data_IF_972244283877
#
_entry.id   IF_972244283877
#
_cell.length_a   1.000
_cell.length_b   1.000
_cell.length_c   1.000
_cell.angle_alpha   90.00
_cell.angle_beta   90.00
_cell.angle_gamma   90.00
#
_symmetry.space_group_name_H-M   'P 1'
#
loop_
_entity.id
_entity.type
_entity.pdbx_description
1 polymer ?
#
# COMPACT_ATOMS: atom_id res chain seq x y z
N UNK A 1 -15.28 -14.81 28.23
CA UNK A 1 -16.37 -15.21 28.74
C UNK A 1 -16.53 -14.01 30.50
N UNK A 2 -17.89 -13.28 30.06
CA UNK A 2 -17.85 -12.52 31.28
C UNK A 2 -19.69 -11.92 31.73
N UNK A 3 -19.86 -11.77 33.25
CA UNK A 3 -21.11 -11.48 33.38
C UNK A 3 -22.18 -11.01 32.46
N UNK A 4 -23.46 -10.77 32.15
CA UNK A 4 -23.85 -10.35 31.53
C UNK A 4 -23.65 -8.31 31.93
N UNK A 5 -23.49 -8.03 30.98
CA UNK A 5 -23.13 -6.30 30.84
C UNK A 5 -24.56 -5.19 30.68
N UNK A 6 -25.10 -4.90 31.80
CA UNK A 6 -26.23 -3.51 31.48
C UNK A 6 -25.49 -2.12 30.87
N UNK A 7 -26.22 -2.51 29.23
CA UNK A 7 -26.01 -1.16 28.36
C UNK A 7 -27.06 -0.71 27.87
N UNK A 8 -27.64 0.77 27.90
CA UNK A 8 -28.47 1.24 27.82
C UNK A 8 -27.96 1.92 25.98
N UNK A 9 -28.79 1.42 25.22
CA UNK A 9 -28.80 1.93 23.86
C UNK A 9 -30.02 2.34 23.39
N UNK A 10 -30.06 3.81 22.59
CA UNK A 10 -31.27 4.55 21.72
C UNK A 10 -31.05 3.70 20.68
N UNK A 11 -30.05 3.12 20.29
CA UNK A 11 -30.55 3.06 18.27
C UNK A 11 -31.52 2.45 18.20
N UNK A 12 -32.64 2.96 16.79
CA UNK A 12 -33.01 1.95 16.47
C UNK A 12 -33.31 0.87 16.07
N UNK A 13 -32.03 0.48 15.49
CA UNK A 13 -31.70 -0.66 14.98
C UNK A 13 -31.37 -1.99 16.32
N UNK A 14 -31.40 -1.79 17.96
CA UNK A 14 -30.80 -3.07 18.28
C UNK A 14 -32.33 -3.40 19.21
N UNK A 15 -31.36 -4.46 18.83
CA UNK A 15 -32.74 -5.82 18.98
C UNK A 15 -32.16 -7.04 20.08
N UNK A 16 -32.70 -8.02 20.42
CA UNK A 16 -32.55 -9.08 20.94
C UNK A 16 -31.87 -10.01 20.28
N UNK A 17 -30.86 -10.75 20.46
CA UNK A 17 -30.04 -12.20 19.77
C UNK A 17 -29.38 -11.31 18.41
N UNK A 18 -28.52 -10.04 18.26
CA UNK A 18 -27.44 -9.50 17.64
C UNK A 18 -26.59 -9.44 18.42
N UNK A 19 -25.31 -9.40 17.43
CA UNK A 19 -24.08 -9.71 17.84
C UNK A 19 -23.61 -8.17 17.45
N UNK A 20 -23.06 -7.31 18.89
CA UNK A 20 -22.67 -6.52 18.50
C UNK A 20 -21.39 -5.91 18.51
N UNK A 21 -20.72 -4.61 18.57
CA UNK A 21 -19.69 -4.33 19.04
C UNK A 21 -19.82 -3.27 19.92
N UNK A 22 -19.19 -3.56 20.99
CA UNK A 22 -19.29 -3.17 22.60
C UNK A 22 -17.89 -2.23 22.91
N UNK A 23 -17.60 -0.87 23.45
CA UNK A 23 -17.10 -0.43 24.02
C UNK A 23 -17.25 -0.02 25.90
N UNK A 24 -16.17 -1.31 26.09
CA UNK A 24 -16.44 -1.40 27.73
C UNK A 24 -15.77 -0.25 28.61
N UNK A 25 -16.08 -0.31 29.71
CA UNK A 25 -15.34 0.70 30.79
C UNK A 25 -14.02 1.01 30.58
N UNK A 26 -13.83 2.25 30.14
CA UNK A 26 -12.07 2.56 29.76
C UNK A 26 -11.86 2.60 28.74
N UNK A 27 -12.38 2.23 27.53
CA UNK A 27 -12.02 2.50 26.44
C UNK A 27 -12.33 3.86 25.91
N UNK A 28 -11.46 3.89 25.24
CA UNK A 28 -11.38 5.36 24.38
C UNK A 28 -11.98 5.13 23.20
N UNK A 29 -13.14 5.80 22.56
CA UNK A 29 -13.18 6.24 21.41
C UNK A 29 -12.84 7.39 20.61
N UNK A 30 -12.97 7.83 19.41
CA UNK A 30 -12.89 9.22 18.64
C UNK A 30 -13.59 9.15 17.80
N UNK A 31 -14.07 10.83 17.75
CA UNK A 31 -15.28 11.11 16.89
C UNK A 31 -14.32 12.43 16.10
N UNK A 32 -13.76 12.11 15.31
CA UNK A 32 -13.11 13.02 14.34
C UNK A 32 -11.25 13.29 15.60
N UNK A 33 -11.06 14.43 15.66
CA UNK A 33 -10.05 14.76 16.61
C UNK A 33 -10.71 14.39 17.93
N UNK A 34 -11.73 14.47 18.41
CA UNK A 34 -11.94 14.75 19.82
C UNK A 34 -11.70 13.01 20.52
N UNK A 35 -11.28 12.91 21.64
CA UNK A 35 -11.46 11.35 22.17
C UNK A 35 -12.06 11.68 23.14
N UNK A 36 -13.18 10.47 23.50
CA UNK A 36 -13.80 10.51 25.09
C UNK A 36 -13.55 9.06 25.37
N UNK A 37 -13.76 8.76 26.77
CA UNK A 37 -13.53 7.71 27.73
C UNK A 37 -14.56 7.14 28.11
N UNK A 38 -14.85 6.07 27.61
CA UNK A 38 -16.07 5.20 28.15
C UNK A 38 -16.14 5.06 30.12
N UNK A 39 -17.11 5.91 30.47
CA UNK A 39 -17.44 5.82 32.08
C UNK A 39 -19.02 4.79 32.26
N UNK A 40 -19.00 4.66 33.51
CA UNK A 40 -20.01 4.27 34.13
C UNK A 40 -20.89 5.32 34.56
N UNK A 41 -22.04 5.33 33.66
CA UNK A 41 -23.17 6.50 33.63
C UNK A 41 -24.55 6.17 33.48
N UNK A 42 -25.48 7.02 34.24
CA UNK A 42 -26.95 6.52 34.72
C UNK A 42 -27.54 7.33 33.54
N UNK A 43 -28.27 6.78 32.78
CA UNK A 43 -29.18 7.70 31.72
C UNK A 43 -30.89 7.46 32.10
N UNK A 44 -31.72 8.16 32.48
CA UNK A 44 -32.87 8.15 32.86
C UNK A 44 -33.08 7.59 33.48
N UNK A 45 -32.28 7.60 34.85
CA UNK A 45 -32.49 6.33 36.16
C UNK A 45 -31.83 5.02 36.20
N UNK A 46 -31.33 4.40 34.95
CA UNK A 46 -30.93 2.76 34.58
C UNK A 46 -29.40 3.30 34.30
N UNK A 47 -28.43 2.47 34.78
CA UNK A 47 -27.27 2.25 35.00
C UNK A 47 -26.97 1.50 33.27
N UNK A 48 -26.14 2.29 33.14
CA UNK A 48 -24.94 1.71 31.50
C UNK A 48 -23.31 1.68 31.47
N UNK A 49 -22.87 0.59 31.62
CA UNK A 49 -21.62 0.02 32.04
C UNK A 49 -20.99 -0.15 30.40
N UNK A 50 -20.84 0.66 30.06
CA UNK A 50 -20.23 0.79 28.67
C UNK A 50 -21.42 1.10 27.10
N UNK A 51 -21.11 1.08 25.73
CA UNK A 51 -21.75 1.47 24.99
C UNK A 51 -21.72 0.33 23.74
N UNK A 52 -23.07 0.33 23.12
CA UNK A 52 -22.96 -0.40 21.74
C UNK A 52 -22.47 0.74 20.38
N UNK A 53 -21.65 0.11 20.19
CA UNK A 53 -21.07 1.08 18.91
C UNK A 53 -21.42 1.14 17.30
N UNK A 54 -21.13 2.61 16.48
CA UNK A 54 -21.39 2.33 15.31
C UNK A 54 -20.17 2.05 14.48
N UNK A 55 -20.64 2.54 13.28
CA UNK A 55 -19.27 2.39 12.01
C UNK A 55 -18.02 3.10 12.33
N UNK A 56 -18.63 5.01 12.68
CA UNK A 56 -17.98 6.06 12.41
C UNK A 56 -17.27 5.92 14.20
N UNK A 57 -18.46 5.85 15.09
CA UNK A 57 -17.82 5.73 16.75
C UNK A 57 -16.30 4.77 17.03
N UNK A 58 -16.10 3.97 15.91
CA UNK A 58 -14.51 3.14 16.06
C UNK A 58 -13.93 3.16 15.13
N UNK A 59 -14.06 4.28 13.91
CA UNK A 59 -13.30 4.87 12.81
C UNK A 59 -13.50 3.40 11.94
N UNK A 60 -14.25 2.73 11.41
CA UNK A 60 -14.22 1.63 10.54
C UNK A 60 -15.37 2.33 9.39
N UNK A 61 -15.79 2.97 9.33
CA UNK A 61 -16.86 3.12 8.24
C UNK A 61 -17.38 5.22 8.98
N UNK A 62 -18.78 5.43 7.96
CA UNK A 62 -19.01 7.09 7.99
C UNK A 62 -20.48 6.82 8.66
N UNK A 63 -21.20 5.43 8.73
CA UNK A 63 -22.69 5.37 8.64
C UNK A 63 -22.85 5.68 10.40
N UNK A 64 -23.69 6.04 11.04
CA UNK A 64 -24.40 6.65 11.78
C UNK A 64 -25.96 6.06 12.15
N UNK A 65 -26.35 5.55 11.27
CA UNK A 65 -27.92 5.14 11.35
C UNK A 65 -28.20 4.63 12.12
N UNK A 66 -27.44 3.87 13.10
CA UNK A 66 -27.54 2.97 14.07
C UNK A 66 -26.26 2.19 14.77
N UNK A 67 -26.58 1.19 15.46
CA UNK A 67 -25.29 0.36 15.65
C UNK A 67 -24.80 -0.54 14.67
N UNK A 68 -23.42 -1.27 14.77
CA UNK A 68 -23.11 -2.38 14.18
C UNK A 68 -23.54 -3.46 14.62
N UNK A 69 -24.39 -4.42 13.78
CA UNK A 69 -24.78 -5.56 13.87
C UNK A 69 -23.74 -6.27 13.09
N UNK A 70 -23.11 -7.50 13.54
CA UNK A 70 -22.03 -8.52 13.17
C UNK A 70 -23.05 -9.96 12.77
N UNK A 71 -22.60 -10.71 11.55
CA UNK A 71 -23.17 -11.94 11.51
C UNK A 71 -23.10 -12.90 12.39
N UNK A 72 -23.76 -13.54 12.33
CA UNK A 72 -24.50 -14.66 13.79
C UNK A 72 -23.10 -15.62 13.68
N UNK A 73 -22.12 -15.56 13.09
CA UNK A 73 -21.56 -16.51 13.37
C UNK A 73 -19.97 -15.74 14.37
N UNK A 74 -19.86 -14.55 14.55
CA UNK A 74 -18.84 -14.12 14.92
C UNK A 74 -18.60 -14.15 16.49
N UNK A 75 -17.43 -14.69 17.25
CA UNK A 75 -17.60 -14.95 18.10
C UNK A 75 -17.44 -13.80 19.78
N UNK A 76 -18.68 -13.98 20.48
CA UNK A 76 -18.08 -12.81 21.12
C UNK A 76 -17.43 -12.98 22.18
N UNK A 77 -16.26 -11.61 22.73
CA UNK A 77 -15.40 -11.55 22.99
C UNK A 77 -14.14 -11.47 22.79
N UNK A 78 -14.00 -11.44 21.24
CA UNK A 78 -13.03 -11.02 20.18
C UNK A 78 -13.22 -9.54 19.99
N UNK A 79 -12.14 -9.21 20.27
CA UNK A 79 -11.33 -7.60 20.18
C UNK A 79 -12.05 -7.33 18.55
N UNK A 80 -12.45 -6.11 18.63
CA UNK A 80 -13.04 -5.80 17.60
C UNK A 80 -11.98 -5.32 16.87
N UNK A 81 -10.63 -4.79 16.69
CA UNK A 81 -9.54 -4.38 16.08
C UNK A 81 -9.05 -6.35 15.51
N UNK A 82 -9.05 -7.30 15.84
CA UNK A 82 -8.84 -8.45 15.76
C UNK A 82 -9.75 -8.80 14.45
N UNK A 83 -11.32 -8.49 15.26
CA UNK A 83 -12.21 -9.00 14.18
C UNK A 83 -12.26 -8.13 12.77
N UNK A 84 -12.15 -7.10 12.64
CA UNK A 84 -11.57 -5.89 11.59
C UNK A 84 -10.25 -6.13 10.86
N UNK A 85 -9.23 -6.70 11.52
CA UNK A 85 -8.10 -7.00 10.88
C UNK A 85 -7.29 -5.65 11.48
N UNK A 86 -7.69 -4.77 12.09
CA UNK A 86 -6.82 -3.85 12.54
C UNK A 86 -5.63 -3.65 12.81
N UNK A 87 -5.00 -3.39 12.63
CA UNK A 87 -3.26 -3.58 12.74
C UNK A 87 -2.41 -2.01 13.59
N UNK A 88 -2.00 -2.29 14.60
CA UNK A 88 -1.15 -0.91 14.34
C UNK A 88 0.15 -0.61 14.55
N UNK A 89 0.42 0.29 13.12
CA UNK A 89 1.58 0.23 12.78
C UNK A 89 2.37 1.81 13.05
N UNK A 90 3.51 1.28 12.84
CA UNK A 90 4.14 2.69 13.17
C UNK A 90 4.96 3.25 12.17
N UNK A 91 5.03 4.35 11.28
CA UNK A 91 5.51 4.73 10.13
C UNK A 91 6.67 5.68 10.49
N UNK A 92 8.10 5.54 10.30
CA UNK A 92 9.28 5.73 10.78
C UNK A 92 9.35 6.75 9.44
N UNK A 93 9.54 8.37 9.70
CA UNK A 93 9.85 9.42 9.06
C UNK A 93 11.27 9.70 8.72
N UNK A 94 12.31 9.06 7.89
CA UNK A 94 13.68 8.99 8.09
C UNK A 94 14.23 10.22 6.80
N UNK A 95 15.19 11.48 7.24
CA UNK A 95 15.69 12.28 6.55
C UNK A 95 16.81 11.31 6.06
N UNK A 96 17.12 11.43 4.98
CA UNK A 96 18.30 10.94 4.12
C UNK A 96 19.14 11.58 3.63
N UNK A 97 20.25 11.18 4.28
CA UNK A 97 21.38 12.43 3.22
C UNK A 97 21.65 11.92 1.88
N UNK A 98 22.30 13.49 0.68
CA UNK A 98 22.32 12.54 -0.26
C UNK A 98 23.30 11.42 -0.91
N UNK A 99 24.13 10.92 -0.28
CA UNK A 99 25.35 9.44 0.26
C UNK A 99 24.87 8.23 0.56
N UNK A 100 22.95 8.69 1.07
CA UNK A 100 22.81 7.08 1.34
C UNK A 100 21.08 6.78 0.66
N UNK A 101 21.86 6.90 -0.86
CA UNK A 101 20.39 6.27 -1.70
C UNK A 101 20.13 4.87 -1.55
N UNK A 102 20.99 4.23 -0.86
CA UNK A 102 20.60 3.21 -0.63
C UNK A 102 19.33 3.17 0.34
N UNK A 103 19.10 3.85 1.59
CA UNK A 103 18.14 3.93 2.21
C UNK A 103 17.07 4.31 1.39
N UNK A 104 16.74 4.35 0.19
CA UNK A 104 15.45 5.50 -0.26
C UNK A 104 14.00 3.84 -0.64
N UNK A 105 14.56 3.20 0.35
CA UNK A 105 13.60 1.57 0.53
C UNK A 105 13.91 0.98 1.26
N UNK A 106 12.90 0.25 1.82
CA UNK A 106 12.38 -0.14 3.21
C UNK A 106 13.73 -1.60 3.12
N UNK A 107 14.14 -2.34 2.16
CA UNK A 107 15.12 -3.12 2.18
C UNK A 107 16.87 -2.42 2.29
N UNK A 108 17.11 -1.63 2.03
CA UNK A 108 17.79 -0.59 2.57
C UNK A 108 18.00 -0.14 3.58
N UNK A 109 16.39 0.46 4.15
CA UNK A 109 16.72 0.75 5.84
C UNK A 109 16.83 -0.48 6.61
N UNK A 110 16.22 -1.73 5.99
CA UNK A 110 16.34 -3.26 6.59
C UNK A 110 17.83 -3.46 6.86
N UNK A 111 18.39 -3.47 5.60
CA UNK A 111 20.30 -4.10 5.25
C UNK A 111 20.82 -3.06 6.50
N UNK A 112 20.83 -1.68 7.08
CA UNK A 112 21.49 -0.59 7.34
C UNK A 112 21.20 -1.29 9.00
N UNK A 113 20.03 -1.50 9.19
CA UNK A 113 19.82 -2.05 10.71
C UNK A 113 20.41 -3.27 11.05
N UNK A 114 20.05 -4.68 10.13
CA UNK A 114 20.94 -5.36 9.85
C UNK A 114 22.23 -5.48 10.58
N UNK A 115 23.15 -4.44 9.41
CA UNK A 115 24.34 -4.44 10.15
C UNK A 115 25.22 -3.91 11.26
N UNK A 116 23.83 -3.44 11.59
CA UNK A 116 23.89 -2.71 13.19
C UNK A 116 24.01 -4.14 14.19
N UNK A 117 22.57 -4.63 13.71
CA UNK A 117 22.29 -5.57 14.54
C UNK A 117 23.58 -6.74 15.05
N UNK A 118 24.18 -7.12 13.63
CA UNK A 118 25.09 -8.31 13.18
C UNK A 118 26.26 -7.62 13.96
N UNK A 119 26.15 -6.23 14.36
CA UNK A 119 27.80 -5.91 15.26
C UNK A 119 27.18 -5.40 16.60
N UNK A 120 25.89 -5.87 16.75
CA UNK A 120 25.54 -5.75 18.52
C UNK A 120 25.57 -7.30 18.73
N UNK A 121 25.88 -8.46 18.05
CA UNK A 121 25.67 -9.92 18.18
C UNK A 121 24.32 -10.13 18.68
N UNK A 122 23.14 -9.82 17.78
CA UNK A 122 21.82 -10.12 17.75
C UNK A 122 21.46 -10.86 16.91
N UNK A 123 20.71 -11.42 17.39
CA UNK A 123 20.24 -12.87 16.26
C UNK A 123 19.50 -12.10 15.05
N UNK A 124 19.78 -12.23 14.44
CA UNK A 124 19.32 -11.35 12.83
C UNK A 124 19.06 -12.16 11.81
N UNK A 125 17.85 -11.57 10.69
CA UNK A 125 18.29 -12.23 9.21
C UNK A 125 17.68 -10.99 8.39
N UNK A 126 18.53 -10.91 7.38
CA UNK A 126 18.21 -10.30 5.99
C UNK A 126 17.13 -10.96 4.92
N UNK A 127 16.37 -10.81 4.98
CA UNK A 127 15.58 -11.58 3.35
C UNK A 127 15.27 -10.45 2.51
N UNK A 128 15.30 -11.33 1.32
CA UNK A 128 14.72 -10.76 -0.02
C UNK A 128 13.92 -11.84 -0.67
N UNK A 129 12.62 -11.48 -1.70
CA UNK A 129 11.99 -12.56 -2.35
C UNK A 129 13.27 -13.37 -2.91
N UNK A 130 13.12 -14.79 -3.22
CA UNK A 130 13.35 -15.82 -4.13
C UNK A 130 13.24 -15.33 -5.41
N UNK A 131 13.99 -15.61 -6.31
CA UNK A 131 13.37 -15.53 -7.78
C UNK A 131 14.23 -16.68 -8.25
N UNK A 132 14.45 -17.71 -7.48
CA UNK A 132 15.08 -19.14 -8.20
C UNK A 132 13.95 -19.93 -8.75
N UNK A 133 12.60 -19.72 -8.51
CA UNK A 133 11.41 -20.08 -9.79
C UNK A 133 11.03 -19.58 -10.61
N UNK A 134 12.11 -18.28 -10.66
CA UNK A 134 11.66 -17.63 -11.87
C UNK A 134 12.48 -18.73 -13.26
N UNK A 135 11.55 -18.67 -14.00
CA UNK A 135 11.62 -19.52 -15.42
C UNK A 135 10.61 -18.64 -16.81
N UNK A 136 11.46 -18.78 -17.48
CA UNK A 136 10.42 -17.88 -19.30
C UNK A 136 9.43 -18.90 -19.40
N UNK A 137 8.08 -18.63 -19.40
CA UNK A 137 7.09 -20.11 -20.19
C UNK A 137 6.71 -19.73 -21.49
N UNK A 138 7.21 -18.85 -22.69
CA UNK A 138 6.94 -19.10 -23.81
C UNK A 138 7.87 -17.63 -24.25
N UNK A 139 8.06 -17.47 -25.73
CA UNK A 139 8.66 -16.49 -26.57
C UNK A 139 7.63 -16.03 -27.49
N UNK A 140 6.40 -16.18 -26.68
CA UNK A 140 5.27 -15.59 -27.95
C UNK A 140 4.87 -14.01 -27.66
N UNK A 141 5.92 -12.88 -27.10
CA UNK A 141 5.88 -11.86 -26.98
C UNK A 141 7.19 -10.99 -26.38
N UNK A 142 8.09 -11.72 -27.69
CA UNK A 142 9.21 -11.42 -27.30
C UNK A 142 9.86 -9.69 -28.12
N UNK A 143 10.25 -8.74 -27.14
CA UNK A 143 10.26 -7.38 -27.49
C UNK A 143 11.96 -7.02 -27.37
N UNK A 144 12.80 -6.75 -28.48
CA UNK A 144 14.14 -6.56 -28.45
C UNK A 144 14.32 -5.41 -27.99
N UNK A 145 15.77 -5.37 -27.53
CA UNK A 145 16.21 -3.93 -26.27
C UNK A 145 17.61 -3.78 -26.89
N UNK A 146 17.65 -2.78 -27.49
CA UNK A 146 18.65 -2.16 -28.30
C UNK A 146 19.20 -0.87 -27.23
N UNK A 147 20.38 -0.64 -26.52
CA UNK A 147 20.96 -0.05 -25.56
C UNK A 147 21.84 1.35 -26.24
N UNK A 148 21.50 2.09 -27.45
CA UNK A 148 22.66 2.76 -27.75
C UNK A 148 23.50 3.86 -26.80
N UNK A 149 23.19 4.25 -26.02
CA UNK A 149 23.74 4.97 -25.10
C UNK A 149 24.22 4.08 -23.76
N UNK A 150 24.92 3.36 -23.94
CA UNK A 150 25.86 2.33 -22.97
C UNK A 150 26.32 2.94 -21.36
N UNK A 151 26.59 4.49 -21.97
CA UNK A 151 27.54 4.93 -20.91
C UNK A 151 26.16 5.63 -19.71
N UNK A 152 24.90 6.41 -20.63
CA UNK A 152 23.98 6.78 -19.80
C UNK A 152 23.14 5.67 -19.23
N UNK A 153 23.02 4.39 -20.06
CA UNK A 153 22.33 3.22 -19.51
C UNK A 153 22.96 2.38 -19.66
N UNK A 154 24.11 1.66 -18.72
CA UNK A 154 24.52 0.56 -18.65
C UNK A 154 23.96 -0.63 -18.80
N UNK A 155 22.52 -0.53 -18.31
CA UNK A 155 22.08 -1.74 -18.30
C UNK A 155 20.53 -1.58 -18.40
N UNK A 156 19.60 -1.89 -19.50
CA UNK A 156 18.44 -2.15 -19.77
C UNK A 156 17.98 -3.48 -19.83
N UNK A 157 16.73 -4.10 -18.96
CA UNK A 157 16.11 -5.39 -18.83
C UNK A 157 14.55 -5.31 -18.73
N UNK A 158 14.01 -5.88 -19.52
CA UNK A 158 12.52 -5.83 -19.42
C UNK A 158 12.02 -7.67 -19.28
N UNK A 159 10.77 -7.68 -19.43
CA UNK A 159 10.18 -8.93 -19.03
C UNK A 159 8.77 -8.85 -19.45
N UNK A 160 8.69 -9.35 -20.53
CA UNK A 160 6.85 -9.19 -21.05
C UNK A 160 6.08 -10.49 -20.14
N UNK A 161 5.24 -9.96 -19.78
CA UNK A 161 4.05 -10.57 -19.40
C UNK A 161 2.36 -10.59 -20.15
N UNK A 162 1.94 -12.01 -20.70
CA UNK A 162 1.04 -11.76 -21.39
C UNK A 162 -0.62 -12.54 -20.24
N UNK A 163 -1.74 -11.50 -20.85
CA UNK A 163 -2.77 -12.20 -19.95
C UNK A 163 -3.42 -10.99 -18.81
N UNK A 164 -1.97 -9.73 -18.54
CA UNK A 164 -2.45 -9.52 -17.57
C UNK A 164 -4.02 -8.48 -17.28
N UNK A 165 -4.85 -8.88 -16.44
CA UNK A 165 -5.95 -8.01 -16.63
C UNK A 165 -5.91 -6.68 -15.28
N UNK A 166 -6.21 -5.25 -16.22
CA UNK A 166 -5.35 -4.24 -15.22
C UNK A 166 -7.25 -3.85 -14.54
N UNK A 167 -7.08 -4.39 -13.23
CA UNK A 167 -8.06 -3.84 -11.44
C UNK A 167 -7.34 -2.89 -10.99
N UNK A 168 -7.94 -2.86 -9.72
CA UNK A 168 -7.75 -2.53 -8.56
C UNK A 168 -6.83 -3.76 -8.09
N UNK A 169 -5.78 -3.33 -7.47
CA UNK A 169 -4.64 -3.75 -6.12
C UNK A 169 -5.67 -4.54 -5.77
N UNK A 170 -5.57 -5.34 -4.96
CA UNK A 170 -5.38 -6.11 -3.49
C UNK A 170 -5.10 -5.39 -2.33
N UNK A 171 -5.68 -5.36 -1.33
CA UNK A 171 -6.53 -5.32 -0.11
C UNK A 171 -4.70 -4.89 0.47
N UNK A 172 -3.89 -5.52 0.39
CA UNK A 172 -2.57 -5.65 0.91
C UNK A 172 -1.54 -4.57 0.60
N UNK A 173 -1.88 -4.69 -0.52
CA UNK A 173 -0.33 -3.66 -1.57
C UNK A 173 -1.05 -2.19 -1.40
N UNK A 174 -2.46 -2.14 -1.92
CA UNK A 174 -2.80 -1.04 -1.44
C UNK A 174 -2.59 -0.01 -0.30
N UNK A 175 -2.98 -1.07 1.31
CA UNK A 175 -2.53 -0.47 2.30
C UNK A 175 -0.69 -0.17 2.65
N UNK A 176 -0.12 -1.31 1.65
CA UNK A 176 1.55 -0.98 2.36
C UNK A 176 1.57 0.76 1.70
N UNK A 177 1.10 1.00 0.38
CA UNK A 177 1.26 2.21 -0.18
C UNK A 177 0.29 3.42 0.28
N UNK A 178 -0.90 3.13 0.85
CA UNK A 178 -1.07 4.33 1.66
C UNK A 178 -0.13 5.02 2.85
N UNK A 179 0.07 3.37 3.76
CA UNK A 179 1.09 3.71 4.79
C UNK A 179 2.40 4.73 4.56
N UNK A 180 2.73 4.71 3.42
CA UNK A 180 3.80 5.87 3.17
C UNK A 180 3.47 6.91 2.31
N UNK A 181 1.79 7.41 2.06
CA UNK A 181 1.20 8.22 1.54
C UNK A 181 1.33 8.25 -0.11
N UNK A 182 1.02 7.23 -0.30
CA UNK A 182 1.20 6.75 -1.82
C UNK A 182 -0.30 6.78 -2.01
N UNK A 183 -0.86 7.15 -3.36
CA UNK A 183 -2.31 6.54 -3.16
C UNK A 183 -2.29 5.29 -4.37
N UNK A 184 -3.27 4.46 -4.13
CA UNK A 184 -3.25 3.57 -5.28
C UNK A 184 -3.61 3.49 -6.25
N UNK A 185 -3.00 3.36 -7.01
CA UNK A 185 -4.34 3.12 -9.09
C UNK A 185 -4.80 2.01 -9.06
N UNK A 186 -3.84 1.22 -9.53
CA UNK A 186 -4.34 -0.90 -9.95
C UNK A 186 -3.40 -1.23 -10.29
N UNK A 187 -3.34 -2.96 -10.20
CA UNK A 187 -2.55 -4.13 -9.79
C UNK A 187 -0.84 -3.14 -10.73
N UNK A 188 -0.99 -2.97 -11.95
CA UNK A 188 0.03 -2.89 -12.52
C UNK A 188 0.77 -1.44 -12.43
N UNK A 189 0.29 -0.47 -11.55
CA UNK A 189 0.92 0.88 -11.34
C UNK A 189 1.31 1.21 -10.11
N UNK A 190 0.73 0.11 -9.08
CA UNK A 190 1.14 -0.09 -7.54
C UNK A 190 2.07 -1.03 -7.50
N UNK A 191 2.08 -2.25 -8.56
CA UNK A 191 3.38 -3.22 -7.58
C UNK A 191 4.18 -2.91 -8.13
N UNK A 192 4.80 -1.72 -9.60
CA UNK A 192 6.10 -0.98 -9.79
C UNK A 192 6.12 0.35 -8.70
N UNK A 193 5.15 0.75 -8.19
CA UNK A 193 5.54 2.02 -7.26
C UNK A 193 5.92 1.36 -5.78
N UNK A 194 5.33 -0.17 -5.34
CA UNK A 194 5.76 -1.09 -4.24
C UNK A 194 7.33 -1.67 -4.29
N UNK A 195 7.63 -2.23 -5.96
CA UNK A 195 8.98 -2.27 -6.21
C UNK A 195 9.89 -1.70 -5.35
N UNK A 196 10.00 -0.48 -6.22
CA UNK A 196 10.56 0.62 -6.05
C UNK A 196 10.51 0.92 -4.51
N UNK A 197 9.64 1.60 -3.88
CA UNK A 197 9.93 1.35 -2.30
C UNK A 197 10.13 0.40 -1.36
N UNK A 198 10.22 -0.79 -1.41
CA UNK A 198 10.82 -1.97 -1.35
C UNK A 198 12.03 -2.37 -0.93
N UNK A 199 12.91 -2.19 -2.16
CA UNK A 199 13.82 -2.84 -2.95
C UNK A 199 14.37 -1.82 -3.66
N UNK A 200 14.16 -0.34 -3.98
CA UNK A 200 14.80 0.32 -4.14
C UNK A 200 15.16 0.42 -5.55
N UNK A 201 14.34 0.14 -6.51
CA UNK A 201 14.60 -0.32 -8.11
C UNK A 201 13.33 0.24 -8.99
N UNK A 202 13.02 1.43 -9.51
CA UNK A 202 12.51 2.25 -10.68
C UNK A 202 11.92 0.69 -10.94
N UNK A 203 10.60 1.06 -11.41
CA UNK A 203 10.48 0.06 -12.57
C UNK A 203 9.08 0.62 -13.67
N UNK A 204 8.92 0.56 -14.98
CA UNK A 204 8.04 1.12 -15.38
C UNK A 204 7.37 0.17 -16.54
N UNK A 205 6.03 0.28 -16.58
CA UNK A 205 5.70 -1.01 -17.36
C UNK A 205 5.08 -0.44 -18.81
N UNK A 206 4.89 -0.97 -19.59
CA UNK A 206 4.60 -0.24 -21.40
C UNK A 206 3.57 -1.29 -21.61
N UNK A 207 2.59 -0.90 -22.13
CA UNK A 207 1.75 -1.46 -23.23
C UNK A 207 2.43 -2.07 -24.36
N UNK A 208 2.51 -3.59 -24.25
CA UNK A 208 3.24 -3.98 -25.52
C UNK A 208 2.65 -4.16 -26.78
N UNK A 209 1.12 -3.92 -27.03
CA UNK A 209 0.91 -3.76 -28.33
C UNK A 209 0.88 -2.31 -28.50
N UNK A 210 1.60 -1.22 -28.04
CA UNK A 210 1.68 -0.07 -28.63
C UNK A 210 3.52 -0.01 -28.14
N UNK A 211 3.83 -0.36 -28.42
CA UNK A 211 5.44 -0.49 -29.13
C UNK A 211 5.95 -0.88 -30.25
N UNK A 212 5.96 0.26 -31.09
CA UNK A 212 6.41 -0.13 -32.40
C UNK A 212 7.14 -0.66 -32.73
N UNK A 213 7.39 -1.75 -33.54
CA UNK A 213 8.57 -2.82 -33.99
C UNK A 213 9.09 -3.72 -33.30
N UNK A 214 8.29 -3.57 -31.84
CA UNK A 214 8.70 -4.72 -31.21
C UNK A 214 10.23 -4.83 -30.94
N UNK A 215 10.19 -3.37 -30.89
CA UNK A 215 11.48 -3.40 -30.14
C UNK A 215 11.82 -1.96 -29.64
N UNK A 216 12.74 -2.04 -28.27
CA UNK A 216 12.32 -0.92 -27.19
C UNK A 216 14.13 -0.26 -27.73
N UNK A 217 14.57 0.88 -27.89
CA UNK A 217 15.96 1.99 -28.40
C UNK A 217 15.89 2.78 -27.43
N UNK A 218 17.11 2.55 -26.22
CA UNK A 218 17.32 3.37 -25.29
C UNK A 218 18.81 4.42 -25.91
N UNK A 219 18.43 5.02 -26.17
CA UNK A 219 19.08 6.79 -26.74
C UNK A 219 18.69 7.92 -26.68
N UNK A 220 19.56 8.51 -26.87
CA UNK A 220 19.32 9.92 -27.18
C UNK A 220 18.93 10.98 -28.53
N UNK A 221 18.08 11.77 -28.25
CA UNK A 221 17.05 12.54 -29.46
C UNK A 221 17.95 13.92 -29.43
N UNK A 222 17.59 14.67 -30.32
CA UNK A 222 18.15 15.58 -31.38
C UNK A 222 17.66 16.68 -30.05
N UNK A 223 18.81 18.02 -30.38
CA UNK A 223 18.23 18.98 -29.07
C UNK A 223 17.29 19.55 -29.91
N UNK A 224 16.24 20.13 -28.90
CA UNK A 224 14.81 20.24 -29.31
C UNK A 224 13.63 19.79 -29.76
N UNK A 225 13.83 18.22 -29.36
CA UNK A 225 12.68 17.61 -29.67
C UNK A 225 11.37 17.88 -29.38
N UNK A 226 10.51 18.09 -29.85
CA UNK A 226 9.25 17.89 -28.70
C UNK A 226 8.64 16.37 -28.21
N UNK A 227 8.73 16.46 -26.75
CA UNK A 227 7.63 15.37 -26.29
C UNK A 227 6.82 15.65 -25.25
N UNK A 228 5.65 15.04 -25.10
CA UNK A 228 4.54 15.09 -24.14
C UNK A 228 4.24 14.01 -23.46
N UNK A 229 4.43 14.32 -22.47
CA UNK A 229 4.79 13.56 -21.44
C UNK A 229 3.57 13.12 -20.86
N UNK A 230 2.83 12.27 -19.55
CA UNK A 230 1.40 11.69 -18.91
C UNK A 230 0.81 12.51 -18.64
N UNK A 231 1.41 13.87 -17.62
CA UNK A 231 0.82 15.22 -17.44
C UNK A 231 -0.02 15.96 -18.36
N UNK A 232 0.06 15.53 -19.85
CA UNK A 232 -0.09 16.25 -21.43
C UNK A 232 0.24 17.60 -21.48
N UNK A 233 1.99 17.82 -20.86
CA UNK A 233 2.32 18.72 -21.03
C UNK A 233 3.44 18.58 -21.96
N UNK A 234 3.86 19.49 -23.33
CA UNK A 234 4.94 19.28 -24.09
C UNK A 234 6.05 20.13 -23.38
N UNK A 235 7.01 19.05 -24.13
CA UNK A 235 8.70 19.91 -23.17
C UNK A 235 9.32 19.17 -24.21
N UNK A 236 10.66 20.25 -24.63
CA UNK A 236 11.61 19.89 -26.13
C UNK A 236 12.82 19.29 -24.78
N UNK A 237 13.24 18.28 -25.43
CA UNK A 237 14.65 17.62 -25.45
C UNK A 237 15.47 18.01 -25.46
N UNK A 238 16.74 18.35 -24.56
CA UNK A 238 18.11 17.91 -24.64
C UNK A 238 18.40 17.40 -25.53
N UNK A 239 19.55 16.96 -25.88
CA UNK A 239 20.54 16.28 -26.64
C UNK A 239 21.21 15.36 -25.65
N UNK A 240 20.80 15.80 -24.39
CA UNK A 240 21.64 14.92 -23.11
C UNK A 240 20.47 13.81 -22.28
N UNK A 241 19.34 14.49 -22.89
CA UNK A 241 18.21 13.46 -22.28
C UNK A 241 17.64 12.17 -22.74
N UNK A 242 18.13 11.30 -22.26
CA UNK A 242 17.99 9.63 -22.29
C UNK A 242 16.24 9.50 -22.60
N UNK A 243 16.08 8.66 -23.71
CA UNK A 243 14.54 8.53 -23.90
C UNK A 243 14.66 6.80 -24.16
N UNK A 244 13.49 6.43 -23.50
CA UNK A 244 12.97 5.11 -23.92
C UNK A 244 12.39 5.50 -25.25
N UNK A 245 12.68 5.04 -26.61
CA UNK A 245 12.32 5.15 -27.86
C UNK A 245 11.43 3.87 -28.11
N UNK A 246 10.47 3.20 -29.05
CA UNK A 246 10.00 2.24 -29.90
C UNK A 246 11.01 2.92 -31.42
N UNK A 247 10.77 1.72 -32.40
CA UNK A 247 11.47 2.43 -33.52
C UNK A 247 11.06 3.75 -34.27
N UNK A 248 9.97 4.44 -34.06
CA UNK A 248 9.60 5.22 -34.80
C UNK A 248 9.77 6.79 -33.51
N UNK A 249 9.14 6.43 -32.34
CA UNK A 249 9.44 8.02 -31.22
C UNK A 249 9.73 7.38 -29.99
N UNK A 250 10.08 8.40 -29.39
CA UNK A 250 10.54 8.46 -28.26
C UNK A 250 8.86 8.56 -27.06
#
# INVERSE_FOLDING_TARGET
>A
QGEPVQIVCGAPNVAAGQKVVIATLGAKLYDGDECFTIKKSKLRGVESNGMICAEDEIGIGTDHAGIIVLPADAVPGTLAKDYYNIKSDYVLEVDITPNRADACSHYGVARDLYAYLVQNNKPTSLKKPSVDAFAVENHDLDINVTVENSEACPRYAGVTVKGVTVKESPEWLQNKLRIIGLRPINNVVDITNYIVHAFGQPLHCFDADKIKGGEVVVRTMPEGTPFVTLDGVERKLSDRDLMICDTEKP
#
